data_IF_921093630561
#
_entry.id   IF_921093630561
#
_cell.length_a   1.000
_cell.length_b   1.000
_cell.length_c   1.000
_cell.angle_alpha   90.00
_cell.angle_beta   90.00
_cell.angle_gamma   90.00
#
_symmetry.space_group_name_H-M   'P 1'
#
loop_
_entity.id
_entity.type
_entity.pdbx_description
1 polymer ?
#
# COMPACT_ATOMS: atom_id res chain seq x y z
N UNK A 1 -22.42 11.38 5.36
CA UNK A 1 -21.66 10.94 4.25
C UNK A 1 -20.95 9.36 5.10
N UNK A 2 -20.99 8.45 4.45
CA UNK A 2 -21.05 6.94 4.69
C UNK A 2 -19.81 6.89 5.34
N UNK A 3 -19.33 7.14 6.35
CA UNK A 3 -17.75 6.22 7.25
C UNK A 3 -17.61 5.63 7.17
N UNK A 4 -17.32 4.56 6.01
CA UNK A 4 -17.34 2.96 5.62
C UNK A 4 -15.80 3.11 6.51
N UNK A 5 -15.88 2.10 8.04
CA UNK A 5 -14.26 2.29 8.37
C UNK A 5 -13.44 1.18 7.38
N UNK A 6 -11.81 1.22 7.87
CA UNK A 6 -11.64 0.58 7.29
C UNK A 6 -10.85 -0.83 7.97
N UNK A 7 -10.73 -2.05 7.06
CA UNK A 7 -10.35 -3.34 7.73
C UNK A 7 -9.31 -3.70 6.15
N UNK A 8 -8.10 -3.54 6.74
CA UNK A 8 -6.72 -4.03 6.72
C UNK A 8 -5.84 -4.66 7.09
N UNK A 9 -5.41 -5.69 6.61
CA UNK A 9 -4.57 -6.64 7.49
C UNK A 9 -3.15 -6.66 6.52
N UNK A 10 -1.80 -6.56 6.94
CA UNK A 10 -0.57 -7.13 6.13
C UNK A 10 0.20 -7.85 7.21
N UNK A 11 0.51 -9.26 6.29
CA UNK A 11 1.26 -9.98 6.87
C UNK A 11 2.43 -10.47 6.01
N UNK A 12 3.32 -10.33 6.81
CA UNK A 12 5.20 -10.65 5.94
C UNK A 12 5.38 -11.79 6.92
N UNK A 13 5.35 -13.12 6.28
CA UNK A 13 5.49 -14.38 6.95
C UNK A 13 6.20 -15.25 6.49
N UNK A 14 6.28 -16.42 6.76
CA UNK A 14 6.49 -18.18 6.17
C UNK A 14 5.89 -18.47 6.55
N UNK A 15 5.29 -19.30 5.33
CA UNK A 15 4.54 -20.66 4.88
C UNK A 15 4.62 -22.06 6.38
N UNK A 16 4.04 -22.51 7.15
CA UNK A 16 4.38 -23.34 7.71
C UNK A 16 4.06 -24.51 7.02
N UNK A 17 3.34 -25.09 5.94
CA UNK A 17 2.55 -26.24 5.64
C UNK A 17 2.13 -25.37 3.97
N UNK A 18 2.30 -27.31 3.25
CA UNK A 18 2.39 -26.66 1.80
C UNK A 18 0.56 -26.11 1.65
N UNK A 19 0.09 -25.37 0.59
CA UNK A 19 -1.18 -25.15 0.44
C UNK A 19 -1.97 -25.98 -0.15
N UNK A 20 -3.52 -25.91 0.84
CA UNK A 20 -4.20 -26.43 0.75
C UNK A 20 -5.45 -25.95 -0.23
N UNK A 21 -5.13 -26.24 -1.56
CA UNK A 21 -6.14 -25.95 -2.68
C UNK A 21 -7.83 -26.80 -2.96
N UNK A 22 -8.85 -25.88 -3.23
CA UNK A 22 -10.31 -26.62 -3.12
C UNK A 22 -11.14 -26.16 -4.11
N UNK A 23 -11.80 -26.74 -4.82
CA UNK A 23 -12.62 -25.76 -5.61
C UNK A 23 -14.01 -25.52 -5.22
N UNK A 24 -14.61 -24.72 -5.47
CA UNK A 24 -15.89 -24.69 -5.38
C UNK A 24 -16.28 -25.53 -6.44
N UNK A 25 -18.13 -26.07 -6.51
CA UNK A 25 -18.55 -26.35 -7.44
C UNK A 25 -18.81 -25.21 -8.77
N UNK A 26 -18.67 -23.77 -8.09
CA UNK A 26 -18.71 -23.05 -9.26
C UNK A 26 -17.57 -22.51 -9.88
N UNK A 27 -16.60 -23.52 -9.59
CA UNK A 27 -14.96 -23.66 -10.78
C UNK A 27 -14.46 -22.23 -9.79
N UNK A 28 -14.61 -22.12 -8.77
CA UNK A 28 -13.70 -20.94 -8.10
C UNK A 28 -12.54 -21.43 -7.36
N UNK A 29 -11.23 -21.21 -7.02
CA UNK A 29 -10.10 -22.34 -6.49
C UNK A 29 -9.86 -21.23 -4.76
N UNK A 30 -9.80 -21.89 -3.78
CA UNK A 30 -9.84 -21.73 -2.53
C UNK A 30 -8.77 -22.21 -2.21
N UNK A 31 -7.62 -21.57 -1.80
CA UNK A 31 -6.10 -21.68 -1.11
C UNK A 31 -6.18 -21.47 0.33
N UNK A 32 -5.97 -22.62 1.45
CA UNK A 32 -6.02 -22.12 2.69
C UNK A 32 -4.79 -22.31 3.31
N UNK A 33 -4.06 -21.22 3.81
CA UNK A 33 -2.54 -21.03 4.08
C UNK A 33 -2.55 -21.01 6.06
N UNK A 34 -1.61 -21.54 6.39
CA UNK A 34 -0.95 -21.01 7.60
C UNK A 34 0.21 -20.25 7.92
N UNK A 35 0.62 -19.13 7.94
CA UNK A 35 1.67 -18.45 8.08
C UNK A 35 2.31 -17.76 9.10
N UNK A 36 3.01 -18.12 9.66
CA UNK A 36 4.62 -18.20 10.91
C UNK A 36 4.79 -16.38 11.00
N UNK A 37 4.66 -15.87 11.74
CA UNK A 37 5.41 -14.66 12.22
C UNK A 37 5.92 -14.53 13.68
N UNK A 38 7.22 -14.49 13.58
CA UNK A 38 8.05 -14.90 14.65
C UNK A 38 8.54 -13.35 15.49
N UNK A 39 8.40 -13.08 17.02
CA UNK A 39 8.60 -11.93 17.64
C UNK A 39 9.92 -12.62 18.44
N UNK A 40 11.23 -11.82 18.48
CA UNK A 40 12.31 -12.06 19.08
C UNK A 40 12.27 -10.99 20.39
N UNK A 41 12.26 -10.90 21.65
CA UNK A 41 12.61 -10.25 22.87
C UNK A 41 13.68 -10.30 23.62
N UNK A 42 14.37 -9.93 24.26
CA UNK A 42 14.67 -10.06 25.43
C UNK A 42 14.58 -9.67 27.06
N UNK A 43 14.33 -10.59 27.61
CA UNK A 43 13.59 -10.50 29.11
C UNK A 43 14.33 -9.74 29.81
N UNK A 44 14.06 -8.58 30.29
CA UNK A 44 14.71 -7.93 30.86
C UNK A 44 15.02 -8.33 32.44
N UNK A 45 14.40 -9.30 33.38
CA UNK A 45 14.71 -9.91 34.47
C UNK A 45 15.35 -10.99 34.54
N UNK A 46 15.69 -11.90 33.18
CA UNK A 46 16.55 -13.10 33.27
C UNK A 46 17.29 -12.92 32.42
N UNK A 47 17.11 -11.88 31.57
CA UNK A 47 18.38 -11.75 30.44
C UNK A 47 18.44 -12.58 29.15
N UNK A 48 17.58 -13.66 29.05
CA UNK A 48 17.67 -14.80 27.95
C UNK A 48 16.39 -13.70 26.97
N UNK A 49 16.84 -14.33 25.96
CA UNK A 49 16.18 -14.39 24.51
C UNK A 49 14.86 -15.69 24.58
N UNK A 50 13.70 -14.79 24.34
CA UNK A 50 12.92 -15.20 23.98
C UNK A 50 12.06 -15.01 22.63
N UNK A 51 10.91 -16.06 22.28
CA UNK A 51 11.17 -16.08 21.21
C UNK A 51 9.32 -16.73 21.00
N UNK A 52 8.49 -15.84 20.16
CA UNK A 52 6.81 -15.88 20.30
C UNK A 52 6.63 -15.92 18.71
N UNK A 53 6.02 -17.25 18.55
CA UNK A 53 5.34 -17.36 16.95
C UNK A 53 4.02 -17.47 17.01
N UNK A 54 3.28 -16.66 16.15
CA UNK A 54 2.25 -16.20 15.89
C UNK A 54 1.73 -17.20 14.31
N UNK A 55 0.58 -17.77 14.47
CA UNK A 55 0.07 -18.61 13.26
C UNK A 55 -1.17 -17.82 12.79
N UNK A 56 -1.21 -17.44 11.89
CA UNK A 56 -2.11 -16.41 10.85
C UNK A 56 -2.74 -17.50 10.06
N UNK A 57 -3.87 -17.65 9.81
CA UNK A 57 -4.79 -18.45 9.08
C UNK A 57 -5.23 -17.70 7.31
N UNK A 58 -5.04 -17.49 6.26
CA UNK A 58 -4.81 -17.02 5.56
C UNK A 58 -5.93 -17.74 4.25
N UNK A 59 -7.00 -17.33 4.17
CA UNK A 59 -7.89 -17.68 3.17
C UNK A 59 -7.83 -16.93 1.65
N UNK A 60 -6.87 -17.27 0.57
CA UNK A 60 -6.99 -17.00 -0.99
C UNK A 60 -7.97 -17.43 -1.87
N UNK A 61 -8.65 -16.57 -2.28
CA UNK A 61 -9.70 -16.81 -3.14
C UNK A 61 -9.45 -16.34 -4.82
N UNK A 62 -10.06 -17.43 -5.90
CA UNK A 62 -9.72 -16.89 -7.35
C UNK A 62 -8.20 -17.49 -7.76
N UNK A 63 -7.49 -16.43 -8.86
CA UNK A 63 -6.50 -17.01 -9.16
C UNK A 63 -5.56 -16.71 -8.60
N UNK A 64 -5.45 -16.27 -6.98
CA UNK A 64 -4.12 -16.28 -6.80
C UNK A 64 -4.18 -17.39 -5.20
N UNK A 65 -5.16 -17.69 -5.52
CA UNK A 65 -5.43 -19.28 -4.76
C UNK A 65 -4.47 -20.46 -5.74
N UNK A 66 -4.92 -20.26 -7.31
CA UNK A 66 -4.20 -21.38 -8.81
C UNK A 66 -2.88 -20.99 -8.22
N UNK A 67 -2.10 -19.37 -8.45
CA UNK A 67 -0.78 -18.75 -8.23
C UNK A 67 -0.03 -19.58 -6.89
N UNK A 68 -0.80 -18.99 -5.70
CA UNK A 68 -0.21 -20.30 -4.33
C UNK A 68 -0.10 -21.20 -4.49
N UNK A 69 -1.09 -22.25 -4.87
CA UNK A 69 -0.83 -23.64 -5.43
C UNK A 69 0.36 -24.40 -6.33
N UNK A 70 0.38 -23.34 -7.35
CA UNK A 70 1.53 -24.16 -7.87
C UNK A 70 3.08 -23.31 -7.89
N UNK A 71 3.20 -22.15 -6.84
CA UNK A 71 4.56 -21.18 -6.90
C UNK A 71 4.70 -21.58 -5.08
N UNK A 72 3.92 -21.82 -4.40
CA UNK A 72 3.96 -21.59 -2.57
C UNK A 72 4.58 -22.90 -2.56
N UNK A 73 5.02 -23.08 -1.71
CA UNK A 73 6.08 -24.32 -0.47
C UNK A 73 5.72 -24.19 0.63
N UNK A 74 6.27 -24.80 1.34
CA UNK A 74 6.49 -24.93 3.06
C UNK A 74 7.47 -24.36 3.02
N UNK A 75 7.80 -22.98 3.97
CA UNK A 75 8.68 -22.42 4.36
C UNK A 75 9.11 -20.93 3.53
N UNK A 76 8.20 -20.90 2.47
CA UNK A 76 8.44 -20.01 1.54
C UNK A 76 7.90 -18.70 2.48
N UNK A 77 9.06 -17.88 1.85
CA UNK A 77 8.32 -16.29 2.49
C UNK A 77 7.74 -15.45 1.36
N UNK A 78 6.20 -14.90 1.77
CA UNK A 78 5.10 -14.91 1.43
C UNK A 78 4.61 -13.26 1.97
N UNK A 79 4.21 -12.25 0.90
CA UNK A 79 3.77 -11.16 1.73
C UNK A 79 2.15 -11.27 1.53
N UNK A 80 1.31 -10.99 1.69
CA UNK A 80 -0.14 -10.91 1.71
C UNK A 80 -0.74 -9.70 2.42
N UNK A 81 -1.55 -9.41 1.99
CA UNK A 81 -2.48 -8.15 2.19
C UNK A 81 -4.08 -8.49 1.73
N UNK A 82 -4.74 -8.12 3.16
CA UNK A 82 -6.13 -8.99 2.74
C UNK A 82 -6.61 -8.07 4.31
N UNK A 83 -8.17 -8.76 4.42
CA UNK A 83 -8.86 -8.02 5.45
C UNK A 83 -9.38 -9.20 6.55
N UNK A 84 -9.44 -8.93 7.80
CA UNK A 84 -10.21 -9.79 8.34
C UNK A 84 -11.56 -9.90 8.24
N UNK A 85 -11.87 -11.46 8.52
CA UNK A 85 -13.42 -12.14 8.38
C UNK A 85 -13.78 -12.85 9.46
N UNK A 86 -14.37 -12.90 10.27
CA UNK A 86 -15.14 -13.80 11.22
C UNK A 86 -16.12 -14.69 10.47
N UNK A 87 -16.13 -16.09 10.57
CA UNK A 87 -17.15 -16.76 10.01
C UNK A 87 -17.36 -17.51 11.35
N UNK A 88 -19.02 -17.57 11.44
CA UNK A 88 -19.66 -18.37 12.50
C UNK A 88 -19.54 -19.76 11.52
N UNK A 89 -19.45 -21.00 12.17
CA UNK A 89 -19.87 -22.47 11.95
C UNK A 89 -20.53 -23.55 12.80
N UNK A 90 -21.43 -24.15 12.82
CA UNK A 90 -21.33 -25.17 13.86
C UNK A 90 -20.72 -26.19 13.95
N UNK A 91 -20.24 -26.76 15.32
CA UNK A 91 -19.63 -28.09 15.09
C UNK A 91 -20.38 -29.68 15.27
N UNK A 92 -20.01 -30.98 14.88
CA UNK A 92 -20.88 -31.74 15.18
C UNK A 92 -21.53 -31.75 16.44
N UNK A 93 -21.54 -31.21 17.52
CA UNK A 93 -22.32 -31.19 18.98
C UNK A 93 -23.27 -30.09 19.15
N UNK A 94 -23.26 -29.16 17.72
CA UNK A 94 -24.38 -28.04 17.27
C UNK A 94 -23.90 -26.52 18.13
N UNK A 95 -22.58 -26.67 18.60
CA UNK A 95 -22.40 -25.21 19.30
C UNK A 95 -21.63 -24.87 18.15
N UNK A 96 -22.04 -23.39 18.25
CA UNK A 96 -21.47 -22.49 17.68
C UNK A 96 -20.06 -21.97 17.98
N UNK A 97 -19.08 -22.20 16.91
CA UNK A 97 -17.71 -21.54 16.55
C UNK A 97 -17.61 -20.54 15.46
N UNK A 98 -16.46 -19.55 16.05
CA UNK A 98 -16.29 -18.42 15.57
C UNK A 98 -14.94 -19.16 14.83
N UNK A 99 -14.28 -18.58 13.64
CA UNK A 99 -12.93 -18.26 13.68
C UNK A 99 -12.51 -17.12 12.71
N UNK A 100 -11.56 -16.57 12.90
CA UNK A 100 -11.18 -15.71 12.15
C UNK A 100 -10.18 -15.58 11.17
N UNK A 101 -9.98 -15.21 9.95
CA UNK A 101 -9.24 -15.42 8.79
C UNK A 101 -8.91 -14.29 8.20
N UNK A 102 -7.90 -14.43 7.80
CA UNK A 102 -7.44 -13.28 6.86
C UNK A 102 -7.84 -13.37 5.08
N UNK A 103 -8.43 -12.91 4.69
CA UNK A 103 -9.73 -13.35 3.47
C UNK A 103 -9.10 -12.10 2.43
N UNK A 104 -8.21 -12.77 1.60
CA UNK A 104 -7.47 -11.70 0.29
C UNK A 104 -8.18 -12.37 -0.68
N UNK A 105 -8.97 -11.75 -1.09
CA UNK A 105 -10.11 -11.38 -2.39
C UNK A 105 -9.46 -10.79 -3.08
N UNK A 106 -10.38 -9.57 -4.15
CA UNK A 106 -10.22 -9.20 -5.73
C UNK A 106 -9.24 -8.16 -5.17
N UNK A 107 -9.37 -7.75 -4.01
CA UNK A 107 -8.67 -6.41 -3.41
C UNK A 107 -7.06 -6.69 -2.96
N UNK A 108 -6.86 -7.82 -2.40
CA UNK A 108 -6.10 -8.16 -1.75
C UNK A 108 -4.53 -8.46 -2.95
N UNK A 109 -3.68 -8.41 -2.38
CA UNK A 109 -2.22 -8.04 -2.28
C UNK A 109 -1.41 -9.54 -2.47
N UNK A 110 -1.10 -10.16 -2.78
CA UNK A 110 -0.03 -11.27 -2.48
C UNK A 110 1.60 -11.46 -3.52
N UNK A 111 2.30 -11.47 -3.05
CA UNK A 111 3.57 -11.51 -3.66
C UNK A 111 4.55 -12.51 -2.80
N UNK A 112 5.03 -12.80 -3.30
CA UNK A 112 6.62 -14.50 -2.74
C UNK A 112 7.62 -13.45 -3.18
N UNK A 113 8.34 -13.77 -2.20
CA UNK A 113 9.77 -12.65 -1.77
C UNK A 113 10.49 -14.39 -1.83
N UNK A 114 10.33 -15.48 -1.93
CA UNK A 114 11.30 -16.27 -2.16
C UNK A 114 12.19 -16.70 -3.29
N UNK A 115 12.97 -16.08 -4.01
CA UNK A 115 13.56 -16.14 -5.10
C UNK A 115 15.39 -16.60 -4.98
N UNK A 116 15.30 -17.29 -4.27
CA UNK A 116 16.66 -18.44 -4.15
C UNK A 116 16.53 -19.06 -5.66
N UNK A 117 17.48 -18.90 -6.09
CA UNK A 117 17.17 -19.82 -7.61
C UNK A 117 18.34 -20.95 -7.20
N UNK A 118 17.47 -22.13 -6.77
CA UNK A 118 17.73 -23.23 -6.14
C UNK A 118 18.46 -23.66 -7.78
N UNK A 119 19.44 -23.44 -8.55
CA UNK A 119 19.95 -24.12 -9.58
C UNK A 119 19.96 -25.92 -8.78
N UNK A 120 19.16 -26.53 -9.12
CA UNK A 120 19.26 -27.44 -8.94
C UNK A 120 20.49 -28.00 -9.89
N UNK A 121 21.48 -27.68 -9.69
CA UNK A 121 22.83 -29.03 -10.04
C UNK A 121 22.47 -30.18 -10.06
N UNK A 122 21.93 -30.78 -11.24
CA UNK A 122 21.32 -32.29 -11.27
C UNK A 122 23.07 -32.66 -11.30
N UNK A 123 23.08 -33.45 -10.38
CA UNK A 123 23.83 -34.78 -9.51
C UNK A 123 23.87 -35.50 -10.68
N UNK A 124 24.72 -35.34 -11.29
CA UNK A 124 25.28 -36.58 -12.40
C UNK A 124 26.20 -37.72 -12.28
N UNK A 125 26.18 -38.94 -12.32
CA UNK A 125 26.92 -39.85 -12.14
C UNK A 125 28.07 -39.36 -11.53
N UNK A 126 28.76 -40.31 -10.37
CA UNK A 126 30.18 -40.82 -10.38
C UNK A 126 30.66 -41.84 -11.40
N UNK A 127 32.15 -41.26 -11.72
CA UNK A 127 32.82 -42.23 -11.92
C UNK A 127 34.36 -41.57 -12.23
N UNK A 128 35.06 -42.00 -10.85
CA UNK A 128 36.54 -41.89 -10.82
C UNK A 128 37.53 -42.21 -11.95
N UNK A 129 38.56 -41.15 -12.55
CA UNK A 129 39.90 -41.54 -12.89
C UNK A 129 41.04 -40.36 -12.38
N UNK A 130 41.58 -41.50 -12.42
CA UNK A 130 43.41 -40.99 -11.62
C UNK A 130 44.38 -40.19 -12.62
N UNK A 131 44.75 -38.86 -11.98
CA UNK A 131 45.83 -38.14 -12.62
C UNK A 131 46.35 -37.62 -13.87
N UNK A 132 46.65 -36.25 -14.24
CA UNK A 132 48.01 -36.05 -14.32
C UNK A 132 48.12 -34.22 -13.95
N UNK A 133 49.70 -34.06 -13.17
CA UNK A 133 49.82 -32.98 -12.50
C UNK A 133 50.56 -32.17 -14.31
N UNK A 134 50.13 -31.06 -13.97
CA UNK A 134 51.21 -29.70 -14.21
C UNK A 134 50.54 -28.31 -14.09
N UNK A 135 50.99 -27.36 -13.05
CA UNK A 135 50.52 -26.62 -12.83
C UNK A 135 51.57 -25.09 -13.34
N UNK A 136 51.00 -24.09 -13.79
CA UNK A 136 51.87 -22.67 -13.02
C UNK A 136 51.28 -21.75 -12.42
N UNK A 137 52.00 -20.99 -11.44
CA UNK A 137 51.20 -20.29 -10.46
C UNK A 137 50.49 -18.87 -10.47
N UNK A 138 49.66 -18.97 -9.35
CA UNK A 138 49.25 -17.51 -9.47
C UNK A 138 48.94 -17.60 -7.34
N UNK A 139 49.72 -16.71 -7.16
CA UNK A 139 49.86 -16.69 -5.78
C UNK A 139 48.72 -15.69 -4.82
N UNK A 140 47.57 -15.65 -4.52
CA UNK A 140 46.54 -14.57 -3.64
C UNK A 140 46.67 -14.78 -2.48
N UNK A 141 46.86 -13.49 -1.55
CA UNK A 141 46.80 -13.76 -0.63
C UNK A 141 45.36 -14.43 -0.04
N UNK A 142 44.97 -15.12 1.58
CA UNK A 142 43.62 -15.14 1.70
C UNK A 142 43.01 -13.94 2.06
N UNK A 143 41.96 -12.89 1.61
CA UNK A 143 41.53 -12.11 2.12
C UNK A 143 40.23 -12.16 3.37
N UNK A 144 40.61 -12.16 4.21
CA UNK A 144 40.10 -12.03 6.07
C UNK A 144 39.01 -11.02 5.25
N UNK A 145 37.62 -11.81 5.24
CA UNK A 145 36.42 -10.96 4.98
C UNK A 145 36.23 -10.82 6.34
N UNK A 146 36.93 -9.61 7.09
CA UNK A 146 36.26 -8.72 8.14
C UNK A 146 35.15 -8.17 7.80
N UNK A 147 33.89 -7.87 8.51
CA UNK A 147 32.45 -8.30 8.42
C UNK A 147 31.83 -6.40 7.91
N UNK A 148 32.72 -5.98 7.28
CA UNK A 148 32.41 -4.63 7.36
C UNK A 148 32.36 -4.05 5.74
N UNK A 149 32.30 -5.19 4.50
CA UNK A 149 32.13 -4.70 3.48
C UNK A 149 31.54 -5.47 2.71
N UNK A 150 29.98 -5.45 3.13
CA UNK A 150 29.04 -6.02 2.04
C UNK A 150 28.84 -4.38 1.15
N UNK A 151 28.57 -4.38 0.33
CA UNK A 151 28.17 -3.28 -0.57
C UNK A 151 26.52 -3.28 -0.71
N UNK A 152 26.14 -2.62 0.53
CA UNK A 152 24.93 -1.96 0.49
C UNK A 152 24.71 -1.15 -0.66
N UNK A 153 23.49 -1.12 -1.56
CA UNK A 153 22.65 -0.39 -1.92
C UNK A 153 23.20 1.06 -1.56
N UNK A 154 23.87 1.96 -2.57
CA UNK A 154 24.46 3.28 -1.75
C UNK A 154 23.09 4.24 -2.10
N UNK A 155 22.60 4.24 -0.88
CA UNK A 155 21.48 5.26 -0.54
C UNK A 155 22.96 6.88 -0.32
N UNK A 156 22.32 6.99 -1.82
CA UNK A 156 23.21 8.79 -2.47
C UNK A 156 22.17 9.63 -1.09
N UNK A 157 23.04 10.41 -0.45
CA UNK A 157 22.32 11.41 0.48
C UNK A 157 22.68 12.92 0.28
N UNK A 158 21.80 13.36 -0.12
CA UNK A 158 22.14 14.97 -0.05
C UNK A 158 21.58 15.51 1.46
N UNK A 159 22.40 16.95 1.34
CA UNK A 159 21.93 18.02 2.50
C UNK A 159 21.05 18.55 2.19
N UNK A 160 20.21 19.03 2.67
CA UNK A 160 19.44 19.66 2.32
C UNK A 160 19.08 21.08 2.89
N UNK A 161 19.24 22.47 1.71
CA UNK A 161 19.33 23.64 1.83
C UNK A 161 18.82 24.46 2.97
N UNK A 162 17.39 23.81 3.42
CA UNK A 162 16.81 24.72 3.99
C UNK A 162 16.63 24.22 5.46
N UNK A 163 16.99 22.63 5.64
CA UNK A 163 16.85 22.08 6.85
C UNK A 163 18.05 21.73 7.53
N UNK A 164 19.34 21.59 6.93
CA UNK A 164 21.09 21.29 6.65
C UNK A 164 20.66 19.73 7.58
N UNK A 165 19.57 19.29 7.17
CA UNK A 165 19.56 17.86 6.93
C UNK A 165 20.11 16.94 6.38
N UNK A 166 21.08 15.53 6.35
CA UNK A 166 20.85 15.08 5.55
C UNK A 166 19.79 13.78 5.37
N UNK A 167 19.22 13.82 4.21
CA UNK A 167 18.55 13.19 3.92
C UNK A 167 18.80 12.07 2.59
N UNK A 168 17.72 10.63 1.89
CA UNK A 168 18.02 10.34 1.01
C UNK A 168 17.66 11.19 -0.51
N UNK A 169 18.32 10.85 -1.59
CA UNK A 169 18.18 11.84 -2.75
C UNK A 169 16.32 11.78 -3.14
N UNK A 170 15.88 10.24 -2.82
CA UNK A 170 14.80 10.15 -3.46
C UNK A 170 13.22 11.43 -2.28
N UNK A 171 13.54 12.09 -0.99
CA UNK A 171 13.62 13.42 -0.49
C UNK A 171 13.62 14.85 -1.52
N UNK A 172 14.15 14.70 -1.98
CA UNK A 172 14.21 15.75 -3.22
C UNK A 172 13.89 15.93 -4.38
N UNK A 173 13.10 16.64 -5.08
CA UNK A 173 12.56 16.84 -6.47
C UNK A 173 13.55 16.63 -7.36
N UNK A 174 12.55 16.07 -8.76
CA UNK A 174 13.62 16.14 -10.34
C UNK A 174 13.59 17.42 -10.72
N UNK A 175 14.73 18.38 -11.04
CA UNK A 175 14.51 19.42 -11.53
C UNK A 175 15.58 19.55 -12.43
N UNK A 176 15.13 19.59 -13.62
CA UNK A 176 15.93 19.29 -14.74
C UNK A 176 17.38 20.51 -15.35
N UNK A 177 16.65 21.29 -14.39
CA UNK A 177 18.03 22.69 -14.55
C UNK A 177 19.09 22.71 -13.48
N UNK A 178 19.20 22.04 -12.13
CA UNK A 178 20.21 21.50 -11.56
C UNK A 178 21.05 20.36 -12.14
N UNK A 179 22.58 20.95 -11.67
CA UNK A 179 23.46 20.08 -12.16
C UNK A 179 23.46 18.34 -11.54
N UNK A 180 22.66 18.26 -10.48
CA UNK A 180 22.82 17.20 -9.77
C UNK A 180 21.41 16.30 -10.33
N UNK A 181 20.33 17.22 -10.95
CA UNK A 181 19.03 16.91 -11.52
C UNK A 181 18.02 17.03 -10.43
N UNK A 182 18.30 17.36 -9.17
CA UNK A 182 17.69 17.58 -8.30
C UNK A 182 17.51 18.68 -7.38
N UNK A 183 16.50 19.14 -6.68
CA UNK A 183 16.34 20.11 -5.80
C UNK A 183 17.00 20.53 -4.72
N UNK A 184 17.58 21.63 -4.50
CA UNK A 184 18.51 21.67 -3.29
C UNK A 184 17.59 21.88 -1.96
N UNK A 185 16.38 21.79 -1.97
CA UNK A 185 16.01 22.02 -0.38
C UNK A 185 14.95 20.56 -0.73
N UNK A 186 14.89 19.79 0.46
CA UNK A 186 13.71 18.38 0.11
C UNK A 186 12.42 19.29 0.32
N UNK A 187 11.65 17.73 -0.29
CA UNK A 187 10.15 17.76 -0.54
C UNK A 187 9.04 18.86 0.52
N UNK A 188 10.16 18.32 1.89
CA UNK A 188 8.88 19.06 2.79
C UNK A 188 8.73 20.12 3.12
N UNK A 189 10.66 20.90 3.27
CA UNK A 189 11.09 22.05 3.22
C UNK A 189 9.91 22.47 2.22
N UNK A 190 10.24 22.41 0.87
CA UNK A 190 9.30 23.04 -0.54
C UNK A 190 8.08 23.33 -0.09
N UNK A 191 7.39 22.02 0.29
CA UNK A 191 5.80 21.88 0.56
C UNK A 191 5.75 22.92 1.31
N UNK A 192 6.26 23.11 2.69
CA UNK A 192 6.20 24.42 3.43
C UNK A 192 6.06 25.53 2.90
N UNK A 193 7.52 25.97 2.01
CA UNK A 193 8.20 26.85 1.64
C UNK A 193 6.56 27.86 0.48
N UNK A 194 6.29 26.49 -0.22
CA UNK A 194 5.00 26.99 -1.33
C UNK A 194 3.65 27.50 -0.41
N UNK A 195 3.41 26.79 0.71
CA UNK A 195 2.34 27.45 1.53
C UNK A 195 2.33 28.38 2.10
N UNK A 196 3.58 28.86 2.62
CA UNK A 196 3.86 30.51 2.84
C UNK A 196 3.60 31.24 1.83
N UNK A 197 4.12 31.24 0.71
CA UNK A 197 4.25 31.63 -0.77
C UNK A 197 2.99 32.12 -1.11
N UNK A 198 2.03 30.86 -1.03
CA UNK A 198 0.64 31.07 -1.55
C UNK A 198 -0.47 31.62 -0.55
N UNK A 199 -0.07 32.44 0.29
CA UNK A 199 -0.42 33.29 1.25
C UNK A 199 -0.38 34.91 1.15
N UNK A 200 0.67 34.82 0.20
CA UNK A 200 1.43 36.19 0.15
C UNK A 200 0.31 37.15 -0.75
N UNK A 201 0.25 38.55 0.21
CA UNK A 201 -0.93 38.87 -0.26
C UNK A 201 -0.93 39.66 -1.77
N UNK A 202 0.03 39.98 -2.94
CA UNK A 202 0.30 39.84 -3.96
C UNK A 202 -0.26 38.67 -4.83
N UNK A 203 0.16 37.34 -4.18
CA UNK A 203 -0.29 36.67 -5.12
C UNK A 203 -1.96 36.21 -4.63
N UNK A 204 -2.52 36.31 -3.12
CA UNK A 204 -3.75 36.62 -3.29
C UNK A 204 -4.57 37.47 -4.00
N UNK A 205 -4.36 38.56 -4.02
CA UNK A 205 -4.70 39.40 -5.00
C UNK A 205 -4.70 39.55 -6.21
N UNK A 206 -3.31 38.70 -7.16
CA UNK A 206 -3.37 38.02 -8.44
C UNK A 206 -4.17 36.97 -8.71
N UNK A 207 -4.07 35.85 -8.05
CA UNK A 207 -5.37 35.07 -8.21
C UNK A 207 -6.72 35.36 -8.20
N UNK A 208 -6.98 36.33 -7.08
CA UNK A 208 -8.73 36.70 -7.68
C UNK A 208 -8.69 37.73 -8.68
N UNK A 209 -7.80 38.52 -9.23
CA UNK A 209 -7.83 39.19 -10.62
C UNK A 209 -7.72 38.29 -11.01
N UNK A 210 -7.14 37.10 -11.39
CA UNK A 210 -7.09 36.09 -12.43
C UNK A 210 -8.03 35.16 -12.56
N UNK A 211 -9.20 34.93 -11.58
CA UNK A 211 -10.26 34.12 -11.35
C UNK A 211 -11.88 35.19 -11.62
N UNK A 212 -11.41 37.08 -11.47
CA UNK A 212 -12.69 37.51 -11.90
C UNK A 212 -12.26 37.79 -13.46
N UNK A 213 -11.28 37.37 -13.94
CA UNK A 213 -11.18 37.60 -15.22
C UNK A 213 -11.86 36.46 -16.09
N UNK A 214 -12.30 37.13 -17.44
CA UNK A 214 -13.39 36.36 -18.10
C UNK A 214 -12.40 35.10 -18.37
N UNK A 215 -11.31 34.91 -19.08
CA UNK A 215 -10.27 33.72 -19.31
C UNK A 215 -9.92 32.89 -18.18
N UNK A 216 -10.00 33.12 -16.79
CA UNK A 216 -9.93 32.73 -15.65
C UNK A 216 -11.58 31.84 -15.27
N UNK A 217 -12.78 32.68 -15.26
CA UNK A 217 -14.02 32.13 -15.18
C UNK A 217 -14.51 30.96 -16.61
N UNK A 218 -13.52 30.75 -17.48
CA UNK A 218 -14.05 30.21 -18.28
C UNK A 218 -13.38 29.06 -18.15
N UNK A 219 -11.56 28.90 -17.48
CA UNK A 219 -11.28 27.72 -17.32
C UNK A 219 -11.91 26.95 -15.86
N UNK A 220 -12.09 27.70 -15.27
CA UNK A 220 -12.90 27.35 -13.72
C UNK A 220 -14.35 26.19 -14.07
N UNK A 221 -15.37 27.06 -14.73
CA UNK A 221 -16.29 26.44 -15.64
C UNK A 221 -15.92 25.24 -16.53
N UNK A 222 -14.69 25.03 -17.21
CA UNK A 222 -14.32 23.63 -17.76
C UNK A 222 -13.54 22.47 -16.87
N UNK A 223 -13.05 23.12 -15.84
CA UNK A 223 -12.82 22.47 -14.82
C UNK A 223 -13.74 21.50 -13.90
N UNK A 224 -14.81 22.63 -13.50
CA UNK A 224 -15.92 22.24 -13.10
C UNK A 224 -16.86 21.30 -14.52
N UNK A 225 -17.03 21.46 -15.19
CA UNK A 225 -17.60 20.80 -16.40
C UNK A 225 -16.65 18.67 -16.74
N UNK A 226 -15.70 19.02 -16.46
CA UNK A 226 -14.70 17.80 -16.47
C UNK A 226 -14.99 17.02 -15.33
N UNK A 227 -14.97 18.08 -13.91
CA UNK A 227 -15.83 16.75 -12.96
C UNK A 227 -16.97 16.25 -12.54
N UNK A 228 -18.13 17.10 -13.48
CA UNK A 228 -19.50 16.67 -13.42
C UNK A 228 -19.12 15.16 -14.51
N UNK A 229 -18.48 15.15 -15.20
CA UNK A 229 -18.38 14.49 -16.30
C UNK A 229 -17.62 13.15 -15.43
N UNK A 230 -16.70 13.13 -14.75
CA UNK A 230 -15.63 12.51 -14.09
C UNK A 230 -16.73 11.57 -13.13
N UNK A 231 -17.76 12.68 -12.27
CA UNK A 231 -18.37 11.93 -11.23
C UNK A 231 -19.83 12.03 -11.61
N UNK A 232 -20.34 10.86 -12.26
CA UNK A 232 -21.73 11.19 -12.63
C UNK A 232 -22.78 11.14 -11.29
N UNK A 233 -22.68 10.32 -10.27
CA UNK A 233 -23.32 10.66 -9.26
C UNK A 233 -23.79 12.00 -8.83
N UNK A 234 -22.51 12.30 -8.49
CA UNK A 234 -22.11 13.88 -7.91
C UNK A 234 -23.16 15.09 -9.13
N UNK A 235 -23.63 14.69 -10.18
CA UNK A 235 -24.43 15.59 -10.85
C UNK A 235 -26.12 15.55 -10.60
N UNK A 236 -26.41 14.06 -10.01
CA UNK A 236 -27.77 13.97 -9.82
C UNK A 236 -28.26 14.18 -8.79
N UNK A 237 -27.36 14.21 -8.10
CA UNK A 237 -27.19 15.33 -6.23
C UNK A 237 -27.45 16.65 -6.51
N UNK A 238 -26.99 17.10 -7.52
CA UNK A 238 -26.98 18.82 -7.38
C UNK A 238 -28.03 19.63 -8.36
N UNK A 239 -28.94 17.97 -8.95
CA UNK A 239 -30.26 18.66 -9.95
C UNK A 239 -31.50 18.62 -8.93
N UNK A 240 -31.01 17.26 -8.08
CA UNK A 240 -32.20 17.49 -7.16
C UNK A 240 -32.45 18.20 -6.05
N UNK A 241 -31.32 18.49 -5.34
CA UNK A 241 -31.42 19.82 -4.73
C UNK A 241 -31.96 21.29 -5.46
N UNK A 242 -31.61 21.42 -6.41
CA UNK A 242 -31.31 22.71 -7.50
C UNK A 242 -33.39 22.59 -7.48
N UNK A 243 -33.51 21.42 -8.37
CA UNK A 243 -35.22 21.04 -8.01
C UNK A 243 -36.17 21.51 -6.69
N UNK A 244 -35.64 21.08 -5.72
CA UNK A 244 -35.81 21.22 -4.71
C UNK A 244 -36.27 22.68 -3.80
N UNK A 245 -35.23 23.22 -4.37
CA UNK A 245 -35.39 25.00 -3.99
C UNK A 245 -36.24 25.95 -4.79
N UNK A 246 -35.99 25.33 -6.02
CA UNK A 246 -36.98 26.05 -7.22
C UNK A 246 -38.65 25.77 -6.85
N UNK A 247 -38.68 24.46 -6.43
CA UNK A 247 -39.93 23.68 -5.56
C UNK A 247 -40.85 24.31 -4.76
N UNK A 248 -39.40 25.16 -3.60
CA UNK A 248 -40.07 25.65 -2.36
C UNK A 248 -40.29 27.61 -2.64
N UNK A 249 -39.65 27.68 -3.77
CA UNK A 249 -40.45 29.39 -4.51
C UNK A 249 -41.38 29.25 -4.60
N UNK A 250 -42.28 28.39 -5.45
CA UNK A 250 -43.25 28.25 -6.32
C UNK A 250 -44.63 27.88 -5.26
N UNK A 251 -44.26 27.75 -3.97
CA UNK A 251 -45.34 27.19 -3.12
C UNK A 251 -45.46 28.23 -1.85
N UNK A 252 -44.80 29.28 -1.85
CA UNK A 252 -44.91 30.21 -0.93
C UNK A 252 -45.88 31.62 -1.42
N UNK A 253 -46.73 31.26 -2.09
CA UNK A 253 -48.11 32.45 -2.45
C UNK A 253 -49.28 32.21 -2.43
N UNK A 254 -49.07 31.60 -1.21
CA UNK A 254 -50.85 31.52 -0.49
C UNK A 254 -50.82 31.80 0.85
N UNK A 255 -51.95 32.47 1.33
CA UNK A 255 -52.44 33.06 2.55
C UNK A 255 -51.42 33.78 3.54
N UNK A 256 -51.94 35.21 3.30
CA UNK A 256 -51.58 35.88 4.49
C UNK A 256 -52.86 36.84 4.35
N UNK A 257 -53.60 36.21 5.36
CA UNK A 257 -54.86 36.50 5.60
C UNK A 257 -54.86 37.10 7.08
N UNK A 258 -54.68 38.53 6.98
CA UNK A 258 -54.28 39.47 8.29
C UNK A 258 -55.75 39.42 9.36
N UNK A 259 -55.32 38.66 10.32
CA UNK A 259 -56.35 38.89 11.18
C UNK A 259 -55.78 39.66 12.40
N UNK A 260 -56.72 40.85 12.24
CA UNK A 260 -56.39 41.77 13.31
C UNK A 260 -56.47 41.51 14.96
N UNK A 261 -56.09 41.67 15.35
CA UNK A 261 -56.77 41.66 16.98
C UNK A 261 -55.83 42.11 17.96
N UNK A 262 -55.91 43.46 18.60
CA UNK A 262 -55.12 43.88 19.67
C UNK A 262 -53.68 44.57 19.88
N UNK A 263 -53.15 45.57 19.87
CA UNK A 263 -53.85 47.13 21.03
C UNK A 263 -53.14 47.84 20.21
#
# INVERSE_FOLDING_TARGET
MASRGVNKVIILGRVGQDPEVRYSPSGTAFANLTVATSEQWRDKQTGEQKELTEWHRVAVVGKLAEVVSQYVKKGDQVYFEGMLRTRKWQDQSGQDRYTTEVHVGINGVMQMLGGTGDSKQQAASKQPRKHQQSAPQHSEPPMNFDDSDIPFLGVSMKTCSRCNQQKEERDFQIRRASNDGLTAACRVCLAEYDKERAGLPHRVSARRDYQSSDRGRERCNAAKKRFIKRNPWKRKAHIIVGNFFARWEANSTITVRVLRIRM
#
